data_IF_208373132858
#
_entry.id   IF_208373132858
#
_cell.length_a   1.000
_cell.length_b   1.000
_cell.length_c   1.000
_cell.angle_alpha   90.00
_cell.angle_beta   90.00
_cell.angle_gamma   90.00
#
_symmetry.space_group_name_H-M   'P 1'
#
loop_
_entity.id
_entity.type
_entity.pdbx_description
1 polymer ?
#
# COMPACT_ATOMS: atom_id res chain seq x y z
N UNK A 1 -18.07 8.17 10.34
CA UNK A 1 -18.04 6.92 9.21
C UNK A 1 -17.03 5.60 9.66
N UNK A 2 -17.83 4.94 9.35
CA UNK A 2 -16.67 3.50 9.40
C UNK A 2 -15.63 3.17 8.27
N UNK A 3 -14.63 2.98 8.65
CA UNK A 3 -13.97 3.13 7.61
C UNK A 3 -13.75 2.07 6.67
N UNK A 4 -13.20 1.91 5.36
CA UNK A 4 -13.22 0.88 4.18
C UNK A 4 -12.44 -0.15 4.37
N UNK A 5 -11.51 0.61 4.86
CA UNK A 5 -10.04 -0.48 5.45
C UNK A 5 -10.37 -1.09 6.81
N UNK A 6 -10.43 -2.11 6.82
CA UNK A 6 -10.69 -3.43 8.44
C UNK A 6 -9.58 -3.52 8.73
N UNK A 7 -9.44 -4.57 10.01
CA UNK A 7 -7.93 -4.79 10.48
C UNK A 7 -7.27 -6.05 9.84
N UNK A 8 -7.94 -6.23 8.50
CA UNK A 8 -7.07 -7.51 7.87
C UNK A 8 -5.78 -7.62 7.84
N UNK A 9 -4.63 -8.38 8.21
CA UNK A 9 -3.61 -8.07 7.16
C UNK A 9 -3.59 -7.76 5.63
N UNK A 10 -2.65 -7.06 5.67
CA UNK A 10 -2.56 -6.33 4.07
C UNK A 10 -2.18 -7.11 3.32
N UNK A 11 -2.27 -8.90 3.00
CA UNK A 11 -1.70 -9.55 2.13
C UNK A 11 -2.41 -9.07 0.56
N UNK A 12 -1.86 -9.33 -0.13
CA UNK A 12 -1.46 -8.84 -1.95
C UNK A 12 -2.88 -8.47 -2.35
N UNK A 13 -3.85 -9.47 -1.68
CA UNK A 13 -5.15 -9.37 -2.53
C UNK A 13 -6.10 -8.86 -1.62
N UNK A 14 -5.77 -8.79 -0.55
CA UNK A 14 -6.64 -7.94 0.32
C UNK A 14 -6.35 -6.33 0.56
N UNK A 15 -5.32 -5.78 0.15
CA UNK A 15 -4.86 -4.76 -0.46
C UNK A 15 -5.60 -4.19 -1.54
N UNK A 16 -5.59 -5.50 -2.44
CA UNK A 16 -6.27 -5.11 -3.48
C UNK A 16 -8.40 -4.95 -3.97
N UNK A 17 -8.43 -5.60 -2.56
CA UNK A 17 -10.16 -5.39 -2.25
C UNK A 17 -10.20 -4.28 -1.63
N UNK A 18 -9.36 -3.53 -0.71
CA UNK A 18 -9.56 -2.88 -0.34
C UNK A 18 -9.72 -1.24 -1.89
N UNK A 19 -8.47 -1.60 -2.29
CA UNK A 19 -8.87 -0.33 -3.33
C UNK A 19 -9.84 -0.46 -4.60
N UNK A 20 -10.41 -1.75 -4.84
CA UNK A 20 -11.52 -1.94 -5.59
C UNK A 20 -12.47 -1.09 -4.80
N UNK A 21 -12.91 -1.47 -3.46
CA UNK A 21 -14.28 -0.56 -2.41
C UNK A 21 -13.59 0.68 -2.59
N UNK A 22 -12.30 0.96 -2.38
CA UNK A 22 -12.00 2.96 -2.55
C UNK A 22 -12.14 3.33 -3.43
N UNK A 23 -12.33 2.96 -4.91
CA UNK A 23 -12.11 2.94 -5.94
C UNK A 23 -14.20 3.20 -6.24
N UNK A 24 -15.00 2.18 -5.78
CA UNK A 24 -16.35 2.15 -5.72
C UNK A 24 -16.97 3.19 -5.10
N UNK A 25 -16.38 3.82 -3.81
CA UNK A 25 -16.51 5.11 -2.79
C UNK A 25 -16.37 6.17 -3.39
N UNK A 26 -15.15 6.15 -3.96
CA UNK A 26 -14.22 7.92 -4.77
C UNK A 26 -14.48 7.91 -5.95
N UNK A 27 -14.69 8.12 -6.72
CA UNK A 27 -14.38 7.98 -7.92
C UNK A 27 -13.36 8.83 -8.76
N UNK A 28 -13.42 10.21 -7.98
CA UNK A 28 -11.84 10.75 -8.67
C UNK A 28 -10.58 10.19 -7.89
N UNK A 29 -10.39 9.01 -7.03
CA UNK A 29 -9.56 8.43 -7.15
C UNK A 29 -8.89 7.38 -8.52
N UNK A 30 -7.60 7.71 -8.98
CA UNK A 30 -7.17 7.25 -9.71
C UNK A 30 -6.11 6.07 -9.47
N UNK A 31 -6.06 5.17 -10.71
CA UNK A 31 -5.59 4.53 -10.35
C UNK A 31 -4.48 4.16 -11.70
N UNK A 32 -3.12 4.61 -11.10
CA UNK A 32 -1.64 4.78 -12.30
C UNK A 32 -0.80 3.25 -12.04
N UNK A 33 -0.70 2.88 -13.56
CA UNK A 33 0.04 1.48 -13.50
C UNK A 33 1.86 2.00 -13.56
N UNK A 34 2.05 1.38 -11.91
CA UNK A 34 3.08 1.02 -11.45
C UNK A 34 4.50 0.16 -11.78
N UNK A 35 4.02 -1.45 -12.01
CA UNK A 35 4.51 -2.18 -12.16
C UNK A 35 4.26 -3.44 -11.41
N UNK A 36 5.13 -4.01 -11.41
CA UNK A 36 5.09 -5.77 -10.70
C UNK A 36 6.61 -6.01 -10.15
N UNK A 37 5.66 -6.77 -8.47
CA UNK A 37 6.71 -7.37 -8.19
C UNK A 37 8.17 -8.58 -8.49
N UNK A 38 8.63 -8.74 -8.09
CA UNK A 38 9.53 -10.27 -8.79
C UNK A 38 8.85 -11.36 -8.83
N UNK A 39 7.78 -11.51 -7.86
CA UNK A 39 7.02 -12.79 -7.96
C UNK A 39 5.80 -12.28 -9.01
N UNK A 40 5.90 -11.27 -9.68
CA UNK A 40 4.87 -10.55 -10.45
C UNK A 40 2.94 -10.08 -9.87
N UNK A 41 3.12 -10.28 -8.72
CA UNK A 41 2.45 -9.32 -7.45
C UNK A 41 2.69 -7.28 -8.28
N UNK A 42 1.17 -7.18 -8.43
CA UNK A 42 1.02 -5.98 -8.94
C UNK A 42 1.29 -4.60 -7.77
N UNK A 43 2.48 -4.08 -7.72
CA UNK A 43 2.42 -2.58 -6.94
C UNK A 43 1.51 -1.55 -7.62
N UNK A 44 0.48 -1.10 -6.77
CA UNK A 44 -0.63 -0.33 -6.55
C UNK A 44 -0.13 1.39 -6.27
N UNK A 45 -0.44 2.15 -7.63
CA UNK A 45 -0.75 3.07 -7.17
C UNK A 45 -1.91 4.34 -6.91
N UNK A 46 -2.16 5.15 -6.23
CA UNK A 46 -3.06 5.61 -6.36
C UNK A 46 -3.04 6.81 -6.45
N UNK A 47 -3.74 8.07 -6.87
CA UNK A 47 -3.97 9.07 -7.28
C UNK A 47 -5.20 9.87 -6.45
N UNK A 48 -4.86 11.07 -6.27
CA UNK A 48 -6.08 12.40 -6.27
C UNK A 48 -5.23 13.87 -6.53
N UNK A 49 -6.02 14.82 -6.74
CA UNK A 49 -5.93 15.82 -7.28
C UNK A 49 -5.03 16.16 -8.41
N UNK A 50 -5.53 17.49 -9.64
CA UNK A 50 -5.02 17.58 -10.59
C UNK A 50 -3.64 17.64 -10.98
N UNK A 51 -3.18 18.31 -9.75
CA UNK A 51 -2.12 18.95 -9.84
C UNK A 51 -0.93 18.52 -10.78
N UNK A 52 0.03 18.63 -11.24
CA UNK A 52 1.53 18.08 -12.17
C UNK A 52 2.13 17.44 -11.36
N UNK A 53 2.50 18.38 -10.31
CA UNK A 53 3.31 18.09 -9.08
C UNK A 53 2.60 17.01 -7.48
N UNK A 54 3.21 16.20 -7.46
CA UNK A 54 2.62 15.23 -6.76
C UNK A 54 3.28 15.09 -5.62
N UNK A 55 2.70 15.36 -3.94
CA UNK A 55 3.65 14.60 -2.80
C UNK A 55 3.36 12.88 -3.28
N UNK A 56 4.17 12.43 -2.71
CA UNK A 56 4.47 10.57 -2.88
C UNK A 56 4.05 10.22 -1.70
N UNK A 57 3.09 9.16 -1.11
CA UNK A 57 3.03 8.55 0.16
C UNK A 57 3.90 7.33 -0.39
N UNK A 58 4.33 6.31 0.26
CA UNK A 58 4.91 5.17 0.22
C UNK A 58 4.57 4.40 1.35
N UNK A 59 4.42 3.30 1.61
CA UNK A 59 4.07 2.10 3.00
C UNK A 59 4.82 0.67 2.42
N UNK A 60 4.95 -0.08 3.35
CA UNK A 60 5.32 -1.49 3.11
C UNK A 60 6.80 -1.76 2.24
N UNK A 61 7.53 -0.66 2.70
CA UNK A 61 9.09 -0.97 2.07
C UNK A 61 9.62 -2.26 2.41
N UNK A 62 9.33 -2.43 4.08
CA UNK A 62 10.00 -4.12 4.33
C UNK A 62 8.87 -4.66 4.43
N UNK A 63 9.35 -5.72 4.12
CA UNK A 63 7.92 -7.18 4.34
C UNK A 63 7.23 -7.15 5.85
N UNK A 64 8.37 -6.89 7.20
CA UNK A 64 8.28 -7.22 8.29
C UNK A 64 7.12 -5.84 8.54
N UNK A 65 7.07 -4.86 7.87
CA UNK A 65 6.77 -3.55 8.81
C UNK A 65 5.16 -3.13 8.07
N UNK A 66 4.26 -4.94 7.56
CA UNK A 66 3.31 -4.59 7.16
C UNK A 66 2.45 -3.83 7.98
N UNK A 67 2.16 -3.07 9.01
CA UNK A 67 1.26 -2.21 9.32
C UNK A 67 1.38 -1.02 8.76
N UNK A 68 2.10 -0.71 8.23
CA UNK A 68 2.44 0.74 7.42
C UNK A 68 1.42 0.87 6.36
N UNK A 69 1.31 -0.33 5.56
CA UNK A 69 0.35 -0.48 4.77
C UNK A 69 -1.27 0.00 5.02
N UNK A 70 -1.67 -0.58 6.07
CA UNK A 70 -2.94 -0.40 6.94
C UNK A 70 -2.93 1.08 7.24
N UNK A 71 -1.61 1.83 8.19
CA UNK A 71 -1.71 2.93 8.42
C UNK A 71 -2.22 3.87 7.08
N UNK A 72 -1.79 3.83 6.11
CA UNK A 72 -1.30 4.20 4.53
C UNK A 72 -2.83 4.30 3.74
N UNK A 73 -3.45 3.11 4.08
CA UNK A 73 -4.60 2.90 3.32
C UNK A 73 -5.76 3.60 4.35
N UNK A 74 -5.72 3.49 5.70
CA UNK A 74 -6.72 4.24 6.41
C UNK A 74 -6.83 5.62 6.33
N UNK A 75 -5.31 6.08 6.10
CA UNK A 75 -4.96 7.79 5.89
C UNK A 75 -5.81 8.14 4.45
N UNK A 76 -5.69 7.26 3.07
CA UNK A 76 -6.63 7.37 2.10
C UNK A 76 -7.73 7.97 2.09
N UNK A 77 -8.18 6.53 2.88
CA UNK A 77 -9.53 6.67 2.88
C UNK A 77 -9.96 7.41 3.80
N UNK A 78 -9.73 8.26 4.56
CA UNK A 78 -10.10 9.27 5.46
C UNK A 78 -10.00 10.84 4.08
N UNK A 79 -8.84 10.86 3.97
CA UNK A 79 -9.04 11.95 3.36
C UNK A 79 -9.68 11.49 2.09
N UNK A 80 -9.90 10.73 1.24
CA UNK A 80 -11.00 10.69 0.19
C UNK A 80 -12.65 11.03 0.99
N UNK A 81 -12.66 10.52 1.84
CA UNK A 81 -13.97 11.23 2.78
C UNK A 81 -14.00 12.69 2.76
N UNK A 82 -12.78 13.18 3.48
CA UNK A 82 -12.67 14.03 3.92
C UNK A 82 -12.46 15.35 2.53
N UNK A 83 -12.13 14.97 1.79
CA UNK A 83 -12.30 15.17 0.48
C UNK A 83 -13.52 15.41 -0.58
N UNK A 84 -14.36 13.96 -0.71
CA UNK A 84 -15.82 14.27 -1.05
C UNK A 84 -16.65 15.13 -0.14
N UNK A 85 -16.58 15.40 1.30
CA UNK A 85 -17.44 15.89 1.87
C UNK A 85 -17.24 17.15 2.21
N UNK A 86 -16.05 17.67 2.08
CA UNK A 86 -15.78 19.10 2.03
C UNK A 86 -15.22 19.41 3.50
N UNK A 87 -14.18 18.16 4.11
CA UNK A 87 -14.01 18.08 5.60
C UNK A 87 -12.50 18.58 5.59
N UNK A 88 -12.09 18.69 7.05
CA UNK A 88 -10.68 18.92 7.13
C UNK A 88 -9.98 17.73 8.22
N UNK A 89 -8.41 17.99 7.86
CA UNK A 89 -7.73 16.57 8.14
C UNK A 89 -6.78 17.73 9.07
N UNK A 90 -7.02 17.54 10.23
CA UNK A 90 -5.83 18.18 11.20
C UNK A 90 -5.53 19.44 11.28
N UNK A 91 -7.41 20.14 11.20
CA UNK A 91 -7.35 21.61 11.07
C UNK A 91 -7.20 22.27 9.23
N UNK A 92 -6.46 20.98 8.58
CA UNK A 92 -6.25 21.88 6.69
C UNK A 92 -7.63 21.17 6.55
N UNK A 93 -8.22 22.51 5.94
CA UNK A 93 -9.26 22.37 4.56
C UNK A 93 -8.62 21.36 3.55
N UNK A 94 -9.21 19.80 3.24
CA UNK A 94 -8.69 19.09 2.29
C UNK A 94 -9.00 19.33 0.71
N UNK A 95 -9.48 20.04 0.39
CA UNK A 95 -10.09 20.55 -0.61
C UNK A 95 -9.27 21.69 -1.22
N UNK A 96 -9.05 22.47 -0.75
CA UNK A 96 -7.76 23.80 -0.44
C UNK A 96 -6.80 23.46 -0.49
N UNK A 97 -6.31 22.40 0.41
CA UNK A 97 -5.25 21.79 -0.11
C UNK A 97 -4.62 21.28 -1.53
N UNK A 98 -5.31 20.52 -1.99
CA UNK A 98 -5.39 19.76 -2.86
C UNK A 98 -5.61 20.86 -4.31
N UNK A 99 -5.98 22.00 -4.02
CA UNK A 99 -6.15 22.95 -5.13
C UNK A 99 -4.23 23.17 -6.17
N UNK A 100 -3.63 23.29 -5.57
CA UNK A 100 -2.26 23.38 -5.77
C UNK A 100 -1.48 22.49 -5.90
N UNK A 101 -1.64 20.99 -5.65
CA UNK A 101 -0.90 19.60 -5.36
C UNK A 101 -1.68 18.50 -5.61
N UNK A 102 -1.03 17.60 -5.97
CA UNK A 102 -1.70 16.22 -6.45
C UNK A 102 -0.77 15.60 -5.17
N UNK A 103 -1.44 14.29 -4.94
CA UNK A 103 -0.77 13.20 -3.85
C UNK A 103 -0.61 11.98 -4.86
N UNK A 104 0.47 10.95 -4.66
CA UNK A 104 0.45 9.58 -4.95
C UNK A 104 0.21 8.61 -4.13
N UNK A 105 0.00 7.69 -3.82
CA UNK A 105 0.43 6.76 -3.02
C UNK A 105 0.55 5.42 -3.21
N UNK A 106 1.80 4.53 -2.69
CA UNK A 106 1.79 3.00 -2.88
C UNK A 106 1.05 2.62 -1.90
N UNK A 107 0.49 1.49 -1.58
CA UNK A 107 0.17 1.45 -0.09
C UNK A 107 1.16 0.32 0.65
N UNK A 108 1.81 -0.51 -0.38
CA UNK A 108 2.38 -1.77 -0.55
C UNK A 108 3.76 -1.29 -1.52
N UNK A 109 5.02 -1.05 -1.30
CA UNK A 109 5.75 -1.22 -2.40
C UNK A 109 6.17 -2.42 -2.58
N UNK A 110 6.63 -3.35 -1.37
CA UNK A 110 7.48 -4.70 -1.28
C UNK A 110 6.14 -5.78 -1.11
N UNK A 111 5.00 -5.80 -2.25
CA UNK A 111 3.83 -6.89 -2.31
C UNK A 111 4.42 -8.38 -1.48
N UNK A 112 5.77 -8.90 -2.44
CA UNK A 112 6.31 -10.24 -2.31
C UNK A 112 6.65 -10.51 -0.38
N UNK A 113 8.09 -9.03 -0.04
CA UNK A 113 8.32 -8.98 1.42
C UNK A 113 7.20 -9.14 2.24
N UNK A 114 5.69 -8.30 1.93
CA UNK A 114 4.61 -8.57 2.94
C UNK A 114 3.75 -10.02 3.14
N UNK A 115 3.97 -10.55 1.89
CA UNK A 115 3.42 -11.75 1.96
C UNK A 115 4.27 -13.37 2.56
N UNK A 116 5.90 -12.77 2.62
CA UNK A 116 6.84 -13.92 3.05
C UNK A 116 6.58 -13.27 4.30
N UNK A 117 6.81 -12.30 5.21
CA UNK A 117 6.28 -12.12 6.62
C UNK A 117 5.14 -12.37 6.85
N UNK A 118 3.99 -12.77 6.28
CA UNK A 118 2.51 -12.77 6.98
C UNK A 118 2.76 -14.11 6.88
N UNK A 119 2.64 -14.82 5.64
CA UNK A 119 2.46 -15.92 4.86
C UNK A 119 3.60 -17.08 4.96
N UNK A 120 4.92 -16.80 5.81
CA UNK A 120 6.26 -17.35 5.32
C UNK A 120 6.09 -17.96 4.53
N UNK A 121 6.91 -19.15 4.00
CA UNK A 121 7.32 -20.08 3.04
C UNK A 121 6.65 -20.18 1.64
N UNK A 122 4.47 -19.94 2.00
CA UNK A 122 4.14 -20.06 1.22
C UNK A 122 4.09 -18.65 -0.09
N UNK A 123 4.49 -17.32 1.02
CA UNK A 123 4.09 -16.18 0.34
C UNK A 123 5.36 -16.04 -0.59
N UNK A 124 6.52 -17.16 -0.81
CA UNK A 124 7.67 -16.53 -1.27
C UNK A 124 7.33 -17.49 -2.72
N UNK A 125 6.60 -18.30 -2.67
CA UNK A 125 6.14 -18.89 -4.18
C UNK A 125 7.55 -19.99 -4.52
N UNK A 126 7.84 -19.59 -6.13
CA UNK A 126 8.73 -20.02 -6.37
C UNK A 126 10.07 -19.80 -5.89
N UNK A 127 9.99 -19.06 -5.25
CA UNK A 127 11.54 -18.67 -4.34
C UNK A 127 11.41 -19.19 -2.82
N UNK A 128 10.62 -20.35 -2.81
CA UNK A 128 10.67 -20.27 -1.48
C UNK A 128 12.48 -21.14 -1.24
N UNK A 129 13.12 -22.12 -1.80
CA UNK A 129 13.98 -22.39 -1.60
C UNK A 129 15.33 -21.15 -0.90
N UNK A 130 15.45 -19.61 -1.66
CA UNK A 130 15.93 -18.51 -1.46
C UNK A 130 15.53 -18.42 -0.18
N UNK A 131 14.25 -18.42 0.31
CA UNK A 131 13.96 -17.14 1.38
C UNK A 131 14.47 -18.59 2.43
N UNK A 132 13.70 -19.77 2.47
CA UNK A 132 14.92 -20.49 3.67
C UNK A 132 15.85 -20.83 4.11
N UNK A 133 16.62 -19.82 2.80
CA UNK A 133 18.24 -20.64 3.13
C UNK A 133 18.60 -19.00 3.94
N UNK A 134 17.85 -18.04 3.27
CA UNK A 134 18.45 -16.40 3.77
C UNK A 134 17.38 -16.14 4.92
N UNK A 135 16.42 -16.90 5.50
CA UNK A 135 15.66 -16.23 6.96
C UNK A 135 16.10 -16.67 7.54
N UNK A 136 17.18 -17.85 7.84
CA UNK A 136 17.33 -18.64 9.06
C UNK A 136 16.10 -19.55 10.14
N UNK A 137 15.67 -19.55 8.93
CA UNK A 137 14.13 -20.51 9.65
C UNK A 137 12.83 -19.87 9.97
N UNK A 138 12.97 -18.30 10.15
CA UNK A 138 12.08 -17.35 10.74
C UNK A 138 11.53 -16.54 9.53
N UNK A 139 10.85 -15.95 8.78
CA UNK A 139 9.95 -15.39 8.18
C UNK A 139 9.60 -13.88 8.67
N UNK A 140 8.94 -13.78 10.09
CA UNK A 140 8.40 -12.61 10.67
C UNK A 140 9.00 -11.32 10.57
N UNK A 141 10.56 -11.89 10.29
CA UNK A 141 11.37 -10.42 10.44
C UNK A 141 11.70 -10.37 8.73
N UNK A 142 11.19 -10.63 8.01
CA UNK A 142 11.44 -10.66 6.32
C UNK A 142 11.69 -8.73 6.12
N UNK A 143 12.73 -8.53 5.53
CA UNK A 143 12.09 -7.42 5.28
C UNK A 143 12.43 -7.00 3.63
N UNK A 144 13.56 -7.98 3.19
CA UNK A 144 13.64 -7.73 1.47
C UNK A 144 12.80 -7.90 0.80
N UNK A 145 13.10 -7.77 -0.44
CA UNK A 145 11.66 -8.22 -1.64
C UNK A 145 12.67 -10.09 -1.81
N UNK A 146 11.64 -10.38 -2.60
CA UNK A 146 11.65 -12.43 -2.76
C UNK A 146 13.27 -12.83 -2.95
N UNK A 147 14.02 -11.77 -4.29
CA UNK A 147 14.97 -12.09 -4.28
C UNK A 147 16.32 -11.57 -2.92
N UNK A 148 16.01 -12.11 -1.62
CA UNK A 148 16.99 -11.21 -0.50
C UNK A 148 17.36 -9.51 -0.96
N UNK A 149 17.01 -8.76 -1.25
CA UNK A 149 17.36 -7.59 -1.48
C UNK A 149 16.36 -6.45 -0.87
N UNK A 150 16.90 -5.58 0.20
CA UNK A 150 16.53 -4.82 0.60
C UNK A 150 16.37 -3.73 -0.54
N UNK A 151 15.04 -3.12 -0.15
CA UNK A 151 14.77 -2.23 -0.89
C UNK A 151 14.66 -0.62 -0.44
N UNK A 152 15.42 -0.31 0.64
CA UNK A 152 16.01 0.90 1.26
C UNK A 152 17.26 1.21 1.28
#
# INVERSE_FOLDING_TARGET
>A
MQSIVTNHPPVHQTVRNYINTLHAAYPFLEEMPSGRSVLGREIFCLTMGHAKDKVLYVAGTHGSEWLTCMVLLRFLDRLCAAYRDGGAIAGVDVRTALLGRGLAFVPCLNPDGVEIALRGYDGALRNEPLVRRLSGGDTRCWQANARGVDLN
#
